data_IF_169659119340
#
_entry.id   IF_169659119340
#
_cell.length_a   1.000
_cell.length_b   1.000
_cell.length_c   1.000
_cell.angle_alpha   90.00
_cell.angle_beta   90.00
_cell.angle_gamma   90.00
#
_symmetry.space_group_name_H-M   'P 1'
#
loop_
_entity.id
_entity.type
_entity.pdbx_description
1 polymer ?
#
# COMPACT_ATOMS: atom_id res chain seq x y z
N UNK A 1 -13.82 7.89 -6.00
CA UNK A 1 -12.60 7.12 -5.33
C UNK A 1 -13.45 7.63 -4.09
N UNK A 2 -13.03 6.43 -3.65
CA UNK A 2 -13.05 5.91 -2.01
C UNK A 2 -11.87 6.98 -1.02
N UNK A 3 -12.21 7.37 -0.05
CA UNK A 3 -10.84 8.16 0.52
C UNK A 3 -9.72 6.71 1.24
N UNK A 4 -10.46 5.72 1.33
CA UNK A 4 -9.34 4.78 1.57
C UNK A 4 -8.44 3.77 0.23
N UNK A 5 -8.97 4.46 -0.94
CA UNK A 5 -8.41 4.30 -2.25
C UNK A 5 -7.42 5.40 -2.23
N UNK A 6 -7.57 6.83 -2.51
CA UNK A 6 -6.82 7.91 -2.21
C UNK A 6 -5.70 7.67 -1.26
N UNK A 7 -6.10 7.42 0.35
CA UNK A 7 -4.98 6.71 0.74
C UNK A 7 -4.29 6.05 0.31
N UNK A 8 -4.60 4.62 0.01
CA UNK A 8 -3.55 3.36 -0.55
C UNK A 8 -2.54 3.52 -1.31
N UNK A 9 -3.51 4.60 -2.74
CA UNK A 9 -2.06 5.14 -3.94
C UNK A 9 -1.34 5.62 -3.09
N UNK A 10 -1.34 6.75 -2.23
CA UNK A 10 -0.30 7.56 -1.39
C UNK A 10 0.59 6.64 -0.58
N UNK A 11 -0.10 5.85 0.42
CA UNK A 11 0.90 5.02 1.24
C UNK A 11 1.96 3.88 0.90
N UNK A 12 1.16 3.19 -0.17
CA UNK A 12 1.70 2.36 -1.15
C UNK A 12 3.32 2.63 -1.78
N UNK A 13 3.28 3.71 -2.18
CA UNK A 13 4.38 4.77 -2.62
C UNK A 13 5.67 5.18 -1.63
N UNK A 14 4.96 5.38 0.04
CA UNK A 14 5.63 5.59 0.78
C UNK A 14 6.44 3.83 1.58
N UNK A 15 5.63 3.62 1.39
CA UNK A 15 6.05 1.98 2.37
C UNK A 15 7.39 1.45 1.05
N UNK A 16 6.71 1.55 -0.07
CA UNK A 16 8.12 1.20 -1.09
C UNK A 16 9.13 2.12 -0.89
N UNK A 17 8.63 3.05 -0.50
CA UNK A 17 10.17 3.93 -0.04
C UNK A 17 11.05 3.61 1.07
N UNK A 18 10.36 3.07 2.11
CA UNK A 18 10.88 2.49 3.49
C UNK A 18 11.00 1.45 3.08
N UNK A 19 10.65 0.35 2.19
CA UNK A 19 11.33 -1.12 2.02
C UNK A 19 12.48 -0.59 1.22
N UNK A 20 13.02 0.31 0.54
CA UNK A 20 14.48 0.97 -0.39
C UNK A 20 15.12 1.40 0.76
N UNK A 21 15.04 2.17 1.55
CA UNK A 21 15.92 2.99 2.64
C UNK A 21 16.29 2.54 3.64
N UNK A 22 15.36 1.44 4.36
CA UNK A 22 15.64 1.04 5.46
C UNK A 22 16.81 -0.59 5.26
N UNK A 23 17.77 -0.23 5.84
CA UNK A 23 18.95 -1.45 6.57
C UNK A 23 18.07 -2.69 7.46
N UNK A 24 17.51 -2.13 8.15
CA UNK A 24 16.81 -3.14 9.20
C UNK A 24 15.46 -4.33 8.20
N UNK A 25 16.02 -5.21 8.41
CA UNK A 25 15.58 -6.14 7.99
C UNK A 25 14.07 -6.07 8.28
N UNK A 26 13.34 -5.80 9.12
CA UNK A 26 12.19 -6.10 9.79
C UNK A 26 11.56 -5.16 9.37
N UNK A 27 12.23 -4.05 9.42
CA UNK A 27 11.13 -2.69 8.68
C UNK A 27 10.44 -2.80 7.08
N UNK A 28 12.19 -4.03 6.33
CA UNK A 28 11.79 -3.69 5.09
C UNK A 28 10.09 -4.85 4.58
N UNK A 29 10.29 -6.03 5.82
CA UNK A 29 9.46 -6.59 5.49
C UNK A 29 8.03 -6.76 6.37
N UNK A 30 7.63 -5.54 7.24
CA UNK A 30 6.76 -4.36 7.58
C UNK A 30 6.35 -3.85 5.93
N UNK A 31 6.94 -3.14 5.63
CA UNK A 31 6.89 -2.01 4.49
C UNK A 31 6.13 -2.84 3.10
N UNK A 32 6.84 -3.95 3.08
CA UNK A 32 6.31 -4.85 1.77
C UNK A 32 5.02 -5.38 2.14
N UNK A 33 4.94 -5.99 3.03
CA UNK A 33 3.47 -6.35 3.95
C UNK A 33 2.76 -5.17 3.68
N UNK A 34 2.65 -4.03 4.30
CA UNK A 34 2.22 -2.56 4.20
C UNK A 34 1.63 -2.47 2.81
N UNK A 35 2.56 -2.27 1.70
CA UNK A 35 2.37 -1.72 0.21
C UNK A 35 0.84 -3.42 -0.22
N UNK A 36 1.63 -4.51 0.32
CA UNK A 36 0.82 -5.42 -0.34
C UNK A 36 -0.63 -5.27 0.16
N UNK A 37 -1.04 -4.81 1.07
CA UNK A 37 -2.10 -4.23 1.88
C UNK A 37 -2.49 -2.98 1.01
N UNK A 38 -2.26 -2.22 0.90
CA UNK A 38 -2.81 -1.02 0.26
C UNK A 38 -3.12 -1.71 -1.40
N UNK A 39 -2.36 -2.50 -1.96
CA UNK A 39 -2.63 -2.77 -2.98
C UNK A 39 -3.93 -3.35 -3.07
N UNK A 40 -4.12 -4.08 -2.36
CA UNK A 40 -5.40 -4.60 -2.10
C UNK A 40 -6.70 -4.00 -1.98
N UNK A 41 -6.48 -2.93 -0.86
CA UNK A 41 -7.47 -1.85 -0.63
C UNK A 41 -7.64 -1.01 -1.67
N UNK A 42 -6.57 -0.39 -2.89
CA UNK A 42 -6.82 0.47 -3.92
C UNK A 42 -7.68 -0.80 -4.94
N UNK A 43 -7.41 -2.02 -5.48
CA UNK A 43 -8.16 -3.82 -6.01
C UNK A 43 -9.68 -3.88 -5.19
N UNK A 44 -9.88 -3.74 -4.36
CA UNK A 44 -11.00 -4.06 -3.47
C UNK A 44 -12.09 -2.32 -3.92
N UNK A 45 -11.11 -1.53 -4.14
CA UNK A 45 -12.17 -0.58 -4.43
C UNK A 45 -12.45 -0.40 -5.61
N UNK A 46 -11.39 -0.89 -6.57
CA UNK A 46 -12.03 -1.02 -8.20
C UNK A 46 -13.29 -2.19 -8.42
N UNK A 47 -12.94 -2.96 -7.52
CA UNK A 47 -14.23 -3.97 -7.47
C UNK A 47 -15.69 -3.52 -7.13
N UNK A 48 -15.99 -2.84 -5.99
CA UNK A 48 -16.77 -1.93 -5.40
C UNK A 48 -17.22 -0.89 -6.53
N UNK A 49 -16.50 -0.41 -6.91
CA UNK A 49 -17.14 0.56 -8.00
C UNK A 49 -17.60 0.25 -9.15
N UNK A 50 -16.94 -1.20 -9.76
CA UNK A 50 -17.42 -1.48 -10.74
C UNK A 50 -19.02 -2.54 -10.72
N UNK A 51 -19.91 -2.17 -9.73
CA UNK A 51 -21.72 -2.42 -10.00
C UNK A 51 -22.04 -1.61 -9.89
#
# INVERSE_FOLDING_TARGET
MSTAAAWAAGAENKFRQAARESTNPTTVLLAEGLTALAEAIRSLDLQVGSR
#
